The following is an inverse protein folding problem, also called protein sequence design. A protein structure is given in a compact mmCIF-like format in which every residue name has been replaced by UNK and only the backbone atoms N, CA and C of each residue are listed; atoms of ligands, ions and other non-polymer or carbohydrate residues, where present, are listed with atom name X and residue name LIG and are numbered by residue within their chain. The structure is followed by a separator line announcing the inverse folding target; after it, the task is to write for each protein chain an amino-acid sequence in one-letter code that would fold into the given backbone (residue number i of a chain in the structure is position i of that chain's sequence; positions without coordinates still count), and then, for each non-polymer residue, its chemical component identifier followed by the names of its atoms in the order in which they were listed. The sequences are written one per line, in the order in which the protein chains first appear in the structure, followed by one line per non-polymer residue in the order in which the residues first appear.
data_IF_675652965649
#
_entry.id   IF_675652965649
#
_cell.length_a   1.000
_cell.length_b   1.000
_cell.length_c   1.000
_cell.angle_alpha   90.00
_cell.angle_beta   90.00
_cell.angle_gamma   90.00
#
_symmetry.space_group_name_H-M   'P 1'
#
loop_
_entity.id
_entity.type
_entity.pdbx_description
1 polymer ?
#
# COMPACT_ATOMS: atom_id res chain seq x y z
N UNK A 1 -6.97 -1.74 31.49
CA UNK A 1 -5.41 -2.74 31.85
C UNK A 1 -5.54 -2.57 29.92
N UNK A 2 -4.99 -1.33 29.58
CA UNK A 2 -4.85 -1.33 28.04
C UNK A 2 -3.01 -2.09 28.03
N UNK A 3 -3.30 -3.49 27.23
CA UNK A 3 -2.50 -4.24 27.11
C UNK A 3 -1.71 -3.53 25.81
N UNK A 4 -0.02 -4.26 26.61
CA UNK A 4 1.53 -3.21 26.11
C UNK A 4 1.27 -3.26 24.21
N UNK A 5 1.71 -1.75 24.15
CA UNK A 5 1.36 -1.58 22.71
C UNK A 5 3.19 -1.49 22.92
N UNK A 6 2.98 -2.64 21.71
CA UNK A 6 4.09 -3.09 21.01
C UNK A 6 4.64 -1.35 20.36
N UNK A 7 5.80 -1.40 21.25
CA UNK A 7 6.60 0.25 20.58
C UNK A 7 7.11 -0.34 19.44
N UNK A 8 6.50 -0.49 18.51
CA UNK A 8 7.21 -0.91 17.00
C UNK A 8 8.00 0.46 16.82
N UNK A 9 9.53 0.09 16.87
CA UNK A 9 10.70 1.30 16.78
C UNK A 9 10.42 1.68 15.06
N UNK A 10 9.34 3.04 14.86
CA UNK A 10 9.16 3.12 13.20
C UNK A 10 10.08 3.68 12.76
N UNK A 11 11.43 4.43 13.39
CA UNK A 11 12.49 4.64 12.53
C UNK A 11 13.11 3.33 12.48
N UNK A 12 13.01 2.41 12.11
CA UNK A 12 13.69 0.95 11.75
C UNK A 12 13.22 0.28 10.70
N UNK A 13 12.26 0.76 10.11
CA UNK A 13 11.39 0.39 9.23
C UNK A 13 11.92 0.07 7.89
N UNK A 14 12.46 -1.59 7.58
CA UNK A 14 12.86 -1.30 6.54
C UNK A 14 11.75 -2.02 5.49
N UNK A 15 11.46 -1.13 4.67
CA UNK A 15 10.60 -1.87 3.56
C UNK A 15 10.70 -3.33 2.57
N UNK A 16 10.20 -4.00 2.34
CA UNK A 16 10.78 -5.61 1.70
C UNK A 16 10.41 -5.16 0.25
N UNK A 17 11.15 -5.69 -0.31
CA UNK A 17 11.10 -6.09 -1.88
C UNK A 17 9.76 -6.79 -2.21
N UNK A 18 9.01 -6.05 -1.69
CA UNK A 18 7.28 -7.04 -1.53
C UNK A 18 6.37 -6.12 -3.03
N UNK A 19 6.52 -6.58 -3.57
CA UNK A 19 5.12 -6.62 -4.84
C UNK A 19 5.95 -5.45 -6.26
N UNK A 20 5.22 -5.14 -6.94
CA UNK A 20 5.30 -4.18 -8.20
C UNK A 20 3.98 -3.59 -8.51
N UNK A 21 4.41 -2.20 -8.87
CA UNK A 21 3.47 -1.66 -10.07
C UNK A 21 3.95 -2.23 -11.42
N UNK A 22 3.36 -2.87 -12.30
CA UNK A 22 2.98 -3.20 -13.57
C UNK A 22 1.90 -2.25 -14.75
N UNK A 23 2.69 -2.18 -15.64
CA UNK A 23 1.75 -1.61 -16.97
C UNK A 23 0.94 -2.49 -17.11
N UNK A 24 -0.86 -2.35 -17.72
CA UNK A 24 -1.48 -3.53 -17.94
C UNK A 24 -2.47 -2.90 -19.56
N UNK A 25 -2.71 -3.91 -20.14
CA UNK A 25 -3.55 -3.10 -21.25
C UNK A 25 -4.46 -3.50 -21.47
N UNK A 26 -5.46 -3.63 -20.12
CA UNK A 26 -6.69 -3.61 -19.59
C UNK A 26 -7.20 -2.06 -19.10
N UNK A 27 -8.68 -2.04 -18.84
CA UNK A 27 -9.08 -0.84 -18.26
C UNK A 27 -8.29 -0.06 -17.40
N UNK A 28 -7.77 -0.71 -16.40
CA UNK A 28 -6.99 -0.36 -15.32
C UNK A 28 -5.69 -0.05 -16.11
N UNK A 29 -4.91 0.87 -16.05
CA UNK A 29 -3.49 0.98 -16.93
C UNK A 29 -2.12 0.59 -16.28
N UNK A 30 -2.64 0.84 -15.23
CA UNK A 30 -1.40 0.27 -13.73
C UNK A 30 -1.86 -1.00 -12.98
N UNK A 31 -1.48 -1.75 -12.67
CA UNK A 31 -1.50 -2.77 -11.65
C UNK A 31 -0.56 -2.83 -10.38
N UNK A 32 -1.04 -3.26 -9.31
CA UNK A 32 -0.37 -3.48 -8.25
C UNK A 32 -0.73 -5.04 -8.30
N UNK A 33 0.88 -5.84 -8.29
CA UNK A 33 0.53 -7.41 -8.37
C UNK A 33 2.19 -7.17 -6.84
N UNK A 34 1.40 -8.23 -5.88
CA UNK A 34 2.31 -8.99 -4.96
C UNK A 34 3.39 -9.49 -5.43
N UNK A 35 4.43 -10.19 -4.54
CA UNK A 35 5.57 -11.18 -4.46
C UNK A 35 5.53 -12.29 -5.30
N UNK A 36 4.27 -12.61 -6.08
CA UNK A 36 4.30 -14.04 -6.63
C UNK A 36 3.63 -13.30 -8.24
N UNK A 37 3.43 -12.19 -7.90
CA UNK A 37 3.07 -11.08 -10.08
C UNK A 37 1.44 -11.22 -9.83
N UNK A 38 0.30 -12.05 -8.98
CA UNK A 38 -0.51 -11.90 -8.78
C UNK A 38 -1.17 -10.32 -8.31
N UNK A 39 -2.55 -10.27 -8.82
CA UNK A 39 -3.12 -8.97 -8.82
C UNK A 39 -3.49 -8.54 -6.89
N UNK A 40 -3.36 -7.56 -6.51
CA UNK A 40 -3.96 -7.30 -5.22
C UNK A 40 -5.27 -7.26 -5.25
N UNK A 41 -5.92 -7.79 -5.29
CA UNK A 41 -7.92 -7.72 -5.43
C UNK A 41 -7.90 -6.26 -5.22
N UNK A 42 -8.39 -5.34 -3.47
CA UNK A 42 -8.49 -4.37 -3.43
C UNK A 42 -8.26 -3.35 -4.12
N UNK A 43 -7.28 -3.03 -4.64
CA UNK A 43 -6.45 -2.23 -4.92
C UNK A 43 -6.42 -2.57 -6.25
N UNK A 44 -6.98 -3.06 -6.95
CA UNK A 44 -7.31 -3.95 -8.35
C UNK A 44 -8.68 -3.16 -8.56
N UNK A 45 -9.66 -3.21 -7.69
CA UNK A 45 -11.29 -3.27 -7.37
C UNK A 45 -10.79 -1.35 -7.15
N UNK A 46 -10.12 -0.87 -6.16
CA UNK A 46 -9.75 0.66 -6.27
C UNK A 46 -9.72 1.52 -7.14
N UNK A 47 -8.57 0.84 -7.76
CA UNK A 47 -8.09 1.59 -9.11
C UNK A 47 -8.76 1.72 -10.58
N UNK A 48 -9.68 0.71 -10.50
CA UNK A 48 -10.65 0.36 -11.52
C UNK A 48 -12.02 1.60 -11.21
N UNK A 49 -12.17 1.56 -9.90
CA UNK A 49 -13.22 2.70 -9.97
C UNK A 49 -12.81 4.26 -9.79
N UNK A 50 -11.44 4.07 -9.61
CA UNK A 50 -10.46 5.29 -9.68
C UNK A 50 -10.40 5.91 -11.21
N UNK A 51 -10.35 5.14 -11.99
CA UNK A 51 -10.05 5.04 -13.45
C UNK A 51 -12.18 4.98 -13.96
N UNK A 52 -12.71 4.73 -13.52
CA UNK A 52 -14.64 4.81 -13.71
C UNK A 52 -14.93 6.45 -13.34
N UNK A 53 -14.20 6.95 -12.54
CA UNK A 53 -14.13 8.57 -12.19
C UNK A 53 -13.36 9.34 -13.18
N UNK A 54 -12.87 8.41 -13.93
CA UNK A 54 -12.17 9.41 -15.25
C UNK A 54 -10.91 10.16 -14.75
N UNK A 55 -10.37 9.78 -13.94
CA UNK A 55 -8.89 9.90 -13.67
C UNK A 55 -7.68 9.37 -14.58
N UNK A 56 -6.66 10.20 -14.85
CA UNK A 56 -5.66 10.41 -15.96
C UNK A 56 -4.78 9.16 -15.73
N UNK A 57 -4.22 8.51 -16.36
CA UNK A 57 -3.52 7.17 -16.50
C UNK A 57 -2.41 7.67 -15.31
N UNK A 58 -1.52 8.74 -15.42
CA UNK A 58 -0.46 9.63 -14.13
C UNK A 58 -1.11 9.56 -13.06
N UNK A 59 -2.01 10.27 -12.67
CA UNK A 59 -2.88 10.14 -11.48
C UNK A 59 -3.01 8.61 -10.68
N UNK A 60 -3.77 7.57 -11.80
CA UNK A 60 -3.59 6.15 -11.54
C UNK A 60 -2.42 5.66 -11.29
N UNK A 61 -0.93 5.66 -11.76
CA UNK A 61 0.18 5.58 -11.71
C UNK A 61 0.55 5.54 -10.42
N UNK A 62 0.36 6.98 -10.09
CA UNK A 62 0.99 7.79 -8.50
C UNK A 62 0.35 7.13 -7.54
N UNK A 63 -0.64 6.64 -7.34
CA UNK A 63 -1.80 6.07 -6.59
C UNK A 63 -1.19 4.87 -6.55
N UNK A 64 -1.50 3.61 -7.61
CA UNK A 64 -0.86 2.36 -7.57
C UNK A 64 0.32 2.53 -6.71
N UNK A 65 1.75 3.43 -7.00
CA UNK A 65 2.79 3.43 -6.17
C UNK A 65 2.75 3.58 -4.81
N UNK A 66 1.40 4.89 -4.34
CA UNK A 66 1.56 5.16 -3.29
C UNK A 66 0.81 4.10 -2.85
N UNK A 67 0.03 2.80 -2.80
CA UNK A 67 -0.51 2.06 -2.67
C UNK A 67 0.28 0.54 -2.09
N UNK A 68 1.83 1.02 -3.52
CA UNK A 68 2.71 -0.08 -3.14
C UNK A 68 3.57 0.11 -1.87
N UNK A 69 3.75 1.08 -1.59
CA UNK A 69 4.51 1.83 -0.41
C UNK A 69 3.68 1.21 0.83
N UNK A 70 2.51 1.71 1.12
CA UNK A 70 1.59 1.36 1.76
C UNK A 70 1.53 -0.25 2.20
N UNK A 71 1.22 -1.07 1.36
CA UNK A 71 0.98 -2.47 1.22
C UNK A 71 2.53 -3.11 1.61
N UNK A 72 3.27 -2.36 1.19
CA UNK A 72 4.94 -2.72 2.00
C UNK A 72 5.22 -2.40 2.90
N UNK A 73 4.51 -1.74 3.59
CA UNK A 73 4.93 -1.29 5.37
C UNK A 73 3.76 -2.22 5.97
N UNK A 74 2.49 -2.87 5.68
CA UNK A 74 1.84 -3.52 6.21
C UNK A 74 2.48 -4.66 6.37
N UNK A 75 3.11 -5.29 5.27
CA UNK A 75 4.22 -6.63 5.37
C UNK A 75 4.88 -6.64 6.15
N UNK A 76 5.55 -5.74 6.12
CA UNK A 76 6.61 -5.00 7.26
C UNK A 76 5.95 -5.30 8.89
N UNK A 77 5.32 -5.13 8.82
CA UNK A 77 4.61 -4.42 9.99
C UNK A 77 3.55 -6.68 10.79
N UNK A 78 3.54 -6.62 9.71
CA UNK A 78 2.52 -8.12 9.64
C UNK A 78 1.24 -7.85 9.36
N UNK A 79 0.69 -6.82 9.12
CA UNK A 79 -0.78 -6.66 9.71
C UNK A 79 -1.89 -6.96 8.06
N UNK A 80 -2.05 -7.61 7.92
CA UNK A 80 -3.25 -8.21 6.99
C UNK A 80 -4.05 -6.68 6.48
N UNK A 81 -4.55 -6.23 5.49
CA UNK A 81 -5.13 -5.31 5.12
C UNK A 81 -6.61 -5.09 5.79
N UNK A 82 -7.33 -5.75 5.74
CA UNK A 82 -8.51 -5.92 6.36
C UNK A 82 -8.57 -6.16 7.82
N UNK A 83 -7.61 -5.93 8.81
CA UNK A 83 -7.17 -6.15 10.32
C UNK A 83 -6.93 -4.66 10.41
N UNK A 84 -6.04 -3.97 9.67
CA UNK A 84 -5.70 -2.28 9.86
C UNK A 84 -6.48 -1.79 11.28
N UNK A 85 -5.93 -1.00 11.80
CA UNK A 85 -6.45 0.31 12.68
C UNK A 85 -6.17 1.19 12.35
N UNK A 86 -6.51 2.71 13.27
CA UNK A 86 -5.73 3.86 13.29
C UNK A 86 -4.48 4.00 13.73
N UNK A 87 -4.28 2.54 14.30
CA UNK A 87 -2.74 2.50 14.67
C UNK A 87 -1.88 2.41 13.52
N UNK A 88 -1.94 1.68 12.66
CA UNK A 88 -1.21 1.11 11.51
C UNK A 88 -0.85 2.70 10.60
N UNK A 89 -2.75 2.98 10.90
CA UNK A 89 -2.17 4.52 9.82
C UNK A 89 -1.44 5.50 10.09
N UNK A 90 -1.67 5.71 11.68
CA UNK A 90 -0.83 6.82 12.02
C UNK A 90 0.94 6.59 12.03
N UNK A 91 1.10 4.95 12.62
CA UNK A 91 2.65 4.58 11.89
C UNK A 91 2.56 4.32 10.62
N UNK A 92 2.37 4.92 10.00
CA UNK A 92 2.70 5.02 8.86
C UNK A 92 3.08 6.36 8.11
N UNK A 93 2.04 6.92 8.53
CA UNK A 93 2.27 8.56 8.86
C UNK A 93 3.32 9.35 8.75
N UNK A 94 3.69 8.84 10.38
CA UNK A 94 5.32 9.21 11.58
C UNK A 94 5.88 8.25 10.03
N UNK A 95 6.24 7.00 9.77
CA UNK A 95 7.38 6.78 8.86
C UNK A 95 7.40 7.75 7.75
N UNK A 96 6.42 7.63 7.27
CA UNK A 96 6.83 8.68 5.96
C UNK A 96 7.21 10.01 6.17
N UNK A 97 6.67 10.49 7.41
CA UNK A 97 7.58 12.17 7.53
C UNK A 97 8.97 12.12 8.05
N UNK A 98 9.65 10.82 8.51
CA UNK A 98 10.92 10.80 8.96
C UNK A 98 11.60 9.92 7.79
N UNK A 99 11.16 9.58 6.39
CA UNK A 99 11.94 9.14 5.22
C UNK A 99 12.33 9.72 4.62
N UNK A 100 13.42 10.93 5.08
CA UNK A 100 14.04 12.45 3.71
C UNK A 100 15.14 12.21 4.00
#
# INVERSE_FOLDING_TARGET
MFEDSDHRVIEAIRLPLWGSVVASDGVVPWRLVDGLGEPVEPVEVFLRDFVAQGRSANSVRSYALALLRWWRFLVAVGVAWDRVSPAEVRDFVLWLGQAT
#
